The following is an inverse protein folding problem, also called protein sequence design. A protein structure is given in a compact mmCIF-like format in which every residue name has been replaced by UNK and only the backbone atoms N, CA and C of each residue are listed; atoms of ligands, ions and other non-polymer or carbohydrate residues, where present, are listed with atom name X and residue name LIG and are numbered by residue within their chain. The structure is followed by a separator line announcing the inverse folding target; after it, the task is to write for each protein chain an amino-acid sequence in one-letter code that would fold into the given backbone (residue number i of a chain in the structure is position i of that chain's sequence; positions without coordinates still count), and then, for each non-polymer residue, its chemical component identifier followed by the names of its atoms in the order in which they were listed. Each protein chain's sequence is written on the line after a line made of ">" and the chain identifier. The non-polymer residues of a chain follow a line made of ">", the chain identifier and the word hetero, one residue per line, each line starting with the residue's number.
data_IF_242600623675
#
_entry.id   IF_242600623675
#
_cell.length_a   1.000
_cell.length_b   1.000
_cell.length_c   1.000
_cell.angle_alpha   90.00
_cell.angle_beta   90.00
_cell.angle_gamma   90.00
#
_symmetry.space_group_name_H-M   'P 1'
#
loop_
_entity.id
_entity.type
_entity.pdbx_description
1 polymer ?
#
# COMPACT_ATOMS: atom_id res chain seq x y z
N UNK A 1 -4.96 13.91 -7.86
CA UNK A 1 -5.82 12.73 -8.18
C UNK A 1 -5.74 11.30 -7.99
N UNK A 2 -6.31 10.52 -7.41
CA UNK A 2 -5.59 9.10 -7.34
C UNK A 2 -7.11 7.87 -8.44
N UNK A 3 -5.88 7.07 -8.68
CA UNK A 3 -6.96 6.36 -9.44
C UNK A 3 -7.33 5.34 -8.85
N UNK A 4 -8.42 4.34 -8.76
CA UNK A 4 -9.00 3.84 -7.88
C UNK A 4 -8.45 2.44 -7.23
N UNK A 5 -7.73 2.06 -7.61
CA UNK A 5 -6.70 1.20 -6.86
C UNK A 5 -5.68 2.11 -6.28
N UNK A 6 -5.46 2.73 -6.30
CA UNK A 6 -4.35 4.36 -5.05
C UNK A 6 -5.11 4.28 -4.25
N UNK A 7 -6.55 4.38 -4.39
CA UNK A 7 -7.15 4.95 -3.37
C UNK A 7 -7.66 3.79 -2.66
N UNK A 8 -7.86 2.30 -2.91
CA UNK A 8 -8.18 1.09 -2.37
C UNK A 8 -7.12 0.97 -1.80
N UNK A 9 -5.62 1.17 -2.66
CA UNK A 9 -4.78 0.73 -1.68
C UNK A 9 -4.55 1.40 -0.02
N UNK A 10 -4.56 2.79 -0.65
CA UNK A 10 -4.17 4.01 0.80
C UNK A 10 -5.21 3.40 2.11
N UNK A 11 -6.64 3.70 1.41
CA UNK A 11 -7.80 2.87 2.18
C UNK A 11 -7.73 1.75 3.15
N UNK A 12 -7.37 0.54 2.32
CA UNK A 12 -6.66 -0.34 2.97
C UNK A 12 -5.96 0.08 4.08
N UNK A 13 -4.36 0.16 3.78
CA UNK A 13 -3.72 0.95 5.23
C UNK A 13 -4.10 1.85 5.78
N UNK A 14 -5.12 2.66 5.40
CA UNK A 14 -5.81 3.60 6.47
C UNK A 14 -6.78 3.01 6.95
N UNK A 15 -7.26 1.94 7.54
CA UNK A 15 -8.15 1.01 7.79
C UNK A 15 -7.51 0.81 9.23
N UNK A 16 -6.37 0.76 9.24
CA UNK A 16 -5.39 0.97 10.64
C UNK A 16 -4.18 0.87 10.67
N UNK A 17 -4.13 2.60 10.77
CA UNK A 17 -2.70 2.53 10.12
C UNK A 17 -1.53 2.77 11.82
N UNK A 18 -0.63 2.20 11.50
CA UNK A 18 0.47 1.71 12.01
C UNK A 18 1.05 0.35 12.15
N UNK A 19 -0.15 -0.20 11.56
CA UNK A 19 0.03 -1.87 11.25
C UNK A 19 0.74 -1.80 9.98
N UNK A 20 1.69 -2.78 10.09
CA UNK A 20 2.19 -3.37 8.76
C UNK A 20 1.29 -4.36 8.35
N UNK A 21 0.74 -4.74 6.84
CA UNK A 21 0.10 -5.42 5.92
C UNK A 21 0.99 -5.93 5.57
N UNK A 22 0.85 -7.28 5.13
CA UNK A 22 1.60 -8.40 4.31
C UNK A 22 1.13 -7.56 2.88
N UNK A 23 2.40 -8.13 2.04
CA UNK A 23 2.19 -7.84 0.84
C UNK A 23 1.12 -8.67 -0.16
N UNK A 24 0.93 -10.16 0.38
CA UNK A 24 0.09 -10.82 -0.19
C UNK A 24 -1.42 -10.11 0.65
N UNK A 25 -1.82 -10.14 1.75
CA UNK A 25 -2.70 -9.78 2.17
C UNK A 25 -3.61 -7.96 1.39
N UNK A 26 -2.65 -7.20 1.18
CA UNK A 26 -2.83 -6.08 0.62
C UNK A 26 -3.39 -6.54 -1.06
N UNK A 27 -2.63 -7.75 -1.80
CA UNK A 27 -3.10 -7.92 -2.75
C UNK A 27 -4.26 -8.51 -2.92
N UNK A 28 -4.48 -9.54 -2.28
CA UNK A 28 -5.61 -10.34 -1.85
C UNK A 28 -6.76 -9.31 -1.82
N UNK A 29 -6.55 -8.29 -0.64
CA UNK A 29 -7.48 -7.65 -0.46
C UNK A 29 -7.84 -6.51 -1.31
N UNK A 30 -6.99 -5.84 -2.22
CA UNK A 30 -7.38 -4.75 -2.85
C UNK A 30 -7.32 -5.20 -4.58
N UNK A 31 -6.55 -6.16 -4.94
CA UNK A 31 -6.38 -6.88 -6.20
C UNK A 31 -7.98 -7.80 -6.19
N UNK A 32 -7.72 -8.70 -5.86
CA UNK A 32 -8.23 -10.02 -5.63
C UNK A 32 -8.04 -10.98 -4.68
N UNK A 33 -9.37 -11.56 -4.24
CA UNK A 33 -9.13 -12.70 -2.91
C UNK A 33 -8.33 -13.83 -3.18
N UNK A 34 -7.93 -14.22 -4.50
CA UNK A 34 -7.56 -15.18 -5.12
C UNK A 34 -5.91 -14.73 -5.96
N UNK A 35 -5.36 -13.91 -5.07
CA UNK A 35 -3.88 -13.40 -5.90
C UNK A 35 -2.84 -14.52 -6.17
N UNK A 36 -2.24 -14.79 -7.08
CA UNK A 36 -1.60 -15.78 -7.38
C UNK A 36 -0.75 -15.15 -8.27
N UNK A 37 -0.71 -14.04 -8.38
CA UNK A 37 0.82 -13.31 -9.43
C UNK A 37 1.97 -12.39 -8.76
N UNK A 38 2.55 -12.05 -8.92
CA UNK A 38 3.46 -11.38 -8.45
C UNK A 38 3.02 -10.15 -8.06
N UNK A 39 3.60 -9.71 -6.64
CA UNK A 39 3.68 -8.45 -5.90
C UNK A 39 4.25 -7.29 -5.99
N UNK A 40 5.08 -7.62 -7.24
CA UNK A 40 5.81 -6.28 -7.98
C UNK A 40 5.29 -5.05 -8.49
N UNK A 41 3.41 -4.80 -8.53
CA UNK A 41 2.68 -3.87 -8.69
C UNK A 41 2.39 -2.87 -7.79
N UNK A 42 2.20 -3.72 -6.44
CA UNK A 42 2.05 -3.31 -5.25
C UNK A 42 3.10 -2.11 -5.21
N UNK A 43 4.28 -2.44 -5.50
CA UNK A 43 5.41 -1.34 -5.15
C UNK A 43 5.47 -0.32 -6.09
N UNK A 44 4.73 -0.27 -7.16
CA UNK A 44 4.68 0.69 -8.41
C UNK A 44 3.28 1.49 -7.67
N UNK A 45 2.34 0.94 -7.14
CA UNK A 45 1.13 1.73 -6.69
C UNK A 45 1.49 2.38 -5.43
N UNK A 46 2.79 2.42 -4.21
CA UNK A 46 2.98 2.53 -3.53
C UNK A 46 3.65 3.57 -3.58
N UNK A 47 4.48 3.59 -4.41
CA UNK A 47 5.43 4.99 -5.05
C UNK A 47 4.61 5.95 -5.77
N UNK A 48 3.58 5.49 -6.55
CA UNK A 48 2.72 6.47 -7.06
C UNK A 48 1.81 7.09 -5.90
N UNK A 49 1.10 6.40 -4.59
CA UNK A 49 0.46 7.13 -4.11
C UNK A 49 1.61 8.08 -3.01
N UNK A 50 2.55 7.82 -2.56
CA UNK A 50 3.71 8.27 -1.89
C UNK A 50 4.00 9.74 -2.75
N UNK A 51 4.11 9.54 -4.23
CA UNK A 51 4.71 10.68 -4.97
C UNK A 51 3.26 11.74 -4.80
N UNK A 52 1.98 11.38 -4.91
CA UNK A 52 0.45 11.84 -5.19
C UNK A 52 0.26 12.77 -3.89
N UNK A 53 0.97 11.83 -2.46
CA UNK A 53 0.52 12.74 -0.71
C UNK A 53 1.73 13.82 -0.88
N UNK A 54 2.42 14.04 -1.98
CA UNK A 54 3.75 14.87 -1.91
C UNK A 54 5.25 14.86 -0.50
N UNK A 55 4.72 13.36 0.52
CA UNK A 55 5.78 12.90 0.82
C UNK A 55 5.68 11.42 1.04
N UNK A 56 7.09 10.60 1.15
CA UNK A 56 7.29 8.72 0.81
C UNK A 56 6.90 8.50 2.48
N UNK A 57 7.43 8.92 3.11
CA UNK A 57 6.99 8.73 4.84
C UNK A 57 5.36 8.37 5.34
N UNK A 58 4.49 8.75 4.59
CA UNK A 58 3.28 8.06 4.71
C UNK A 58 2.68 7.10 4.36
N UNK A 59 3.61 6.45 4.08
CA UNK A 59 3.58 4.95 3.43
C UNK A 59 5.41 4.11 4.06
N UNK A 60 5.01 3.80 5.12
CA UNK A 60 6.91 2.49 4.60
C UNK A 60 6.44 1.46 4.53
N UNK A 61 7.83 1.29 4.21
CA UNK A 61 7.73 -0.21 3.69
C UNK A 61 9.10 -0.70 4.56
N UNK A 62 8.57 -2.30 5.03
CA UNK A 62 8.27 -3.27 6.12
C UNK A 62 9.15 -3.83 5.26
N UNK A 63 10.82 -3.88 5.03
CA UNK A 63 11.53 -4.97 4.10
C UNK A 63 11.74 -6.49 4.34
N UNK A 64 11.64 -7.01 3.52
CA UNK A 64 10.59 -8.69 3.60
C UNK A 64 9.28 -8.91 4.09
N UNK A 65 8.59 -8.02 4.91
CA UNK A 65 7.20 -8.07 4.76
C UNK A 65 5.93 -7.29 4.25
N UNK A 66 6.05 -5.95 4.22
CA UNK A 66 5.16 -5.45 3.49
C UNK A 66 5.18 -3.88 3.81
N UNK A 67 3.96 -3.27 3.88
CA UNK A 67 3.86 -1.87 4.13
C UNK A 67 2.70 -1.26 5.45
N UNK A 68 3.05 -0.46 6.07
CA UNK A 68 2.09 0.22 6.54
C UNK A 68 1.93 1.96 6.44
N UNK A 69 0.57 2.44 7.03
CA UNK A 69 0.64 3.77 6.98
C UNK A 69 1.17 4.64 8.16
N UNK A 70 1.58 5.93 8.06
CA UNK A 70 2.42 6.35 9.10
C UNK A 70 2.26 7.85 8.75
N UNK A 71 1.98 8.73 9.91
CA UNK A 71 2.04 10.39 9.79
C UNK A 71 3.45 10.63 9.79
N UNK A 72 3.87 11.27 8.66
CA UNK A 72 5.35 12.11 8.30
C UNK A 72 5.36 13.29 9.70
N UNK A 73 6.62 12.80 10.52
CA UNK A 73 6.90 14.08 11.70
C UNK A 73 7.37 15.00 10.81
#
# INVERSE_FOLDING_TARGET
>A
ELTAKEFDLLAYLASRPGVVHRRIDIMESVWDTNWYGPTKTLDAHVAAVRKKLGDQRWIEAIRGVGFRLEEPE
#
